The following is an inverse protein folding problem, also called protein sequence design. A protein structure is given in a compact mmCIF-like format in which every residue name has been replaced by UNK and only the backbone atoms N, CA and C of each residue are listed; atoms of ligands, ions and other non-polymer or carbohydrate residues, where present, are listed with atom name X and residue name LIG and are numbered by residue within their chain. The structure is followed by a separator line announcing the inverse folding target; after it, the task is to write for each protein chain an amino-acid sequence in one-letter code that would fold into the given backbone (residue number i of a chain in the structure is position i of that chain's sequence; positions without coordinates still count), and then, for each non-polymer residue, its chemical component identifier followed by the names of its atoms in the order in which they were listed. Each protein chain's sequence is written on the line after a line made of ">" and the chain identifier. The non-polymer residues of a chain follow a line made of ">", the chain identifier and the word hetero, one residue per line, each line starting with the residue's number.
data_IF_894869604537
#
_entry.id   IF_894869604537
#
_cell.length_a   1.000
_cell.length_b   1.000
_cell.length_c   1.000
_cell.angle_alpha   90.00
_cell.angle_beta   90.00
_cell.angle_gamma   90.00
#
_symmetry.space_group_name_H-M   'P 1'
#
loop_
_entity.id
_entity.type
_entity.pdbx_description
1 polymer ?
#
# COMPACT_ATOMS: atom_id res chain seq x y z
N UNK A 1 -34.81 30.39 11.26
CA UNK A 1 -33.50 30.05 11.84
C UNK A 1 -33.07 29.23 11.28
N UNK A 2 -32.42 28.85 10.08
CA UNK A 2 -32.25 27.58 9.15
C UNK A 2 -30.96 27.45 9.95
N UNK A 3 -31.02 26.18 10.95
CA UNK A 3 -29.57 25.23 10.78
C UNK A 3 -29.33 24.75 10.01
N UNK A 4 -27.80 25.52 9.50
CA UNK A 4 -26.79 25.46 8.47
C UNK A 4 -26.31 23.96 8.98
N UNK A 5 -26.75 22.75 9.07
CA UNK A 5 -25.53 21.52 9.45
C UNK A 5 -24.39 21.34 8.47
N UNK A 6 -23.60 21.49 8.75
CA UNK A 6 -22.50 21.88 8.56
C UNK A 6 -22.10 20.37 8.77
N UNK A 7 -21.83 19.85 7.36
CA UNK A 7 -21.61 18.71 7.77
C UNK A 7 -19.90 18.22 7.81
N UNK A 8 -19.67 18.02 9.18
CA UNK A 8 -18.04 17.98 9.06
C UNK A 8 -17.36 16.47 8.68
N UNK A 9 -16.69 17.25 7.85
CA UNK A 9 -15.66 16.16 6.83
C UNK A 9 -15.02 15.46 7.77
N UNK A 10 -15.37 14.15 6.64
CA UNK A 10 -14.76 13.15 7.78
C UNK A 10 -13.12 13.28 7.44
N UNK A 11 -12.47 12.76 8.44
CA UNK A 11 -11.32 12.67 8.71
C UNK A 11 -10.87 11.98 7.15
N UNK A 12 -9.65 11.81 6.13
CA UNK A 12 -9.12 11.17 5.46
C UNK A 12 -8.06 10.57 5.69
N UNK A 13 -7.93 9.18 5.27
CA UNK A 13 -7.16 8.27 5.28
C UNK A 13 -6.22 7.58 3.91
N UNK A 14 -5.20 8.33 3.41
CA UNK A 14 -4.46 7.71 2.24
C UNK A 14 -4.16 6.24 2.00
N UNK A 15 -4.81 5.58 1.94
CA UNK A 15 -3.85 4.00 1.95
C UNK A 15 -3.18 3.23 0.81
N UNK A 16 -1.98 3.29 0.90
CA UNK A 16 -1.31 2.32 0.06
C UNK A 16 -1.95 1.28 -0.41
N UNK A 17 -2.12 1.18 -1.51
CA UNK A 17 -3.21 -0.03 -1.66
C UNK A 17 -2.45 -1.56 -2.68
N UNK A 18 -1.88 -2.43 -2.63
CA UNK A 18 -1.57 -3.29 -3.03
C UNK A 18 -2.66 -4.21 -4.04
N UNK A 19 -3.82 -4.44 -3.44
CA UNK A 19 -4.84 -5.12 -4.29
C UNK A 19 -5.14 -6.23 -3.58
N UNK A 20 -3.99 -6.66 -2.78
CA UNK A 20 -3.88 -8.12 -1.74
C UNK A 20 -5.10 -7.77 -0.72
N UNK A 21 -4.83 -9.37 0.11
CA UNK A 21 -5.93 -9.44 1.24
C UNK A 21 -5.41 -8.63 2.34
N UNK A 22 -4.09 -8.27 2.62
CA UNK A 22 -4.10 -7.24 4.06
C UNK A 22 -4.71 -6.06 3.66
N UNK A 23 -4.20 -5.36 2.45
CA UNK A 23 -5.32 -3.90 2.29
C UNK A 23 -6.29 -4.09 1.52
N UNK A 24 -6.62 -4.59 1.30
CA UNK A 24 -8.33 -4.99 1.09
C UNK A 24 -9.16 -5.42 3.03
N UNK A 25 -8.52 -6.49 3.28
CA UNK A 25 -9.23 -5.91 4.91
C UNK A 25 -8.88 -4.42 5.66
N UNK A 26 -7.68 -3.72 5.06
CA UNK A 26 -7.18 -2.76 5.63
C UNK A 26 -8.42 -1.04 5.20
N UNK A 27 -9.15 -1.31 4.25
CA UNK A 27 -10.12 -0.61 3.72
C UNK A 27 -11.27 -0.51 4.83
N UNK A 28 -12.06 -2.13 5.10
CA UNK A 28 -12.90 -1.84 5.66
C UNK A 28 -12.89 -1.71 7.31
N UNK A 29 -11.25 -2.58 7.95
CA UNK A 29 -11.23 -2.01 9.17
C UNK A 29 -11.06 -0.42 9.43
N UNK A 30 -10.16 0.28 8.72
CA UNK A 30 -10.03 1.62 8.53
C UNK A 30 -11.41 2.14 8.56
N UNK A 31 -11.84 2.18 8.22
CA UNK A 31 -13.39 2.79 8.01
C UNK A 31 -14.56 2.39 9.46
N UNK A 32 -14.44 1.05 9.27
CA UNK A 32 -14.44 0.90 10.80
C UNK A 32 -13.74 1.54 12.51
N UNK A 33 -13.13 1.67 12.76
CA UNK A 33 -12.13 1.62 13.20
C UNK A 33 -12.18 2.61 13.99
N UNK A 34 -12.36 3.84 12.84
CA UNK A 34 -11.90 5.46 12.79
C UNK A 34 -12.98 6.16 12.21
N UNK A 35 -13.94 6.08 11.82
CA UNK A 35 -15.10 6.71 11.47
C UNK A 35 -14.61 7.12 9.90
N UNK A 36 -13.38 7.21 9.47
CA UNK A 36 -12.83 7.65 8.42
C UNK A 36 -13.87 7.70 6.81
N UNK A 37 -13.23 8.42 5.84
CA UNK A 37 -13.27 8.17 4.42
C UNK A 37 -11.76 7.63 4.09
N UNK A 38 -11.35 6.37 3.50
CA UNK A 38 -10.65 5.75 2.92
C UNK A 38 -10.44 6.29 1.33
N UNK A 39 -9.27 6.76 0.83
CA UNK A 39 -8.91 6.85 0.09
C UNK A 39 -8.02 5.96 -0.75
N UNK A 40 -8.03 5.18 -1.45
CA UNK A 40 -6.53 4.06 -2.04
C UNK A 40 -6.15 4.61 -3.05
N UNK A 41 -4.36 4.54 -3.06
CA UNK A 41 -3.87 4.75 -3.96
C UNK A 41 -3.03 3.47 -4.31
N UNK A 42 -2.67 3.31 -5.91
CA UNK A 42 -1.58 2.03 -6.26
C UNK A 42 -0.84 2.49 -7.17
N UNK A 43 0.65 2.50 -6.53
CA UNK A 43 1.52 3.15 -7.63
C UNK A 43 2.21 2.14 -8.31
N UNK A 44 2.19 2.47 -9.61
CA UNK A 44 2.63 1.42 -10.75
C UNK A 44 4.26 1.52 -10.91
N UNK A 45 4.57 0.53 -10.25
CA UNK A 45 5.91 0.39 -11.30
C UNK A 45 6.43 -0.75 -11.60
N UNK A 46 5.61 -1.65 -12.81
CA UNK A 46 5.50 -2.46 -13.81
C UNK A 46 5.60 -3.65 -12.64
N UNK A 47 4.47 -3.82 -11.60
CA UNK A 47 3.46 -5.06 -11.25
C UNK A 47 2.90 -5.51 -12.67
N UNK A 48 2.49 -7.09 -12.23
CA UNK A 48 1.63 -7.29 -13.62
C UNK A 48 0.04 -7.76 -13.02
N UNK A 49 0.02 -6.98 -11.80
CA UNK A 49 -1.58 -7.15 -11.57
C UNK A 49 -2.04 -6.38 -12.37
N UNK A 50 -3.27 -7.02 -12.19
CA UNK A 50 -4.48 -5.91 -13.31
C UNK A 50 -5.05 -4.61 -12.29
N UNK A 51 -4.33 -3.72 -12.29
CA UNK A 51 -4.52 -2.45 -11.28
C UNK A 51 -6.29 -2.27 -11.98
N UNK A 52 -6.86 -2.35 -12.77
CA UNK A 52 -8.27 -1.83 -13.09
C UNK A 52 -9.15 -3.01 -12.14
N UNK A 53 -8.89 -4.08 -11.96
CA UNK A 53 -9.44 -4.65 -11.06
C UNK A 53 -9.28 -4.56 -9.62
N UNK A 54 -7.75 -4.39 -9.13
CA UNK A 54 -7.54 -3.58 -8.21
C UNK A 54 -8.40 -2.48 -7.56
N UNK A 55 -8.58 -1.61 -8.71
CA UNK A 55 -9.42 0.08 -7.91
C UNK A 55 -11.16 -0.80 -8.19
N UNK A 56 -11.32 -1.52 -8.89
CA UNK A 56 -12.37 -1.97 -8.57
C UNK A 56 -12.97 -2.55 -7.44
N UNK A 57 -12.15 -3.50 -7.06
CA UNK A 57 -12.03 -3.81 -5.54
C UNK A 57 -12.23 -2.91 -4.14
N UNK A 58 -11.28 -2.51 -4.49
CA UNK A 58 -11.04 -1.14 -3.41
C UNK A 58 -12.45 -0.70 -3.41
N UNK A 59 -12.81 0.46 -4.68
CA UNK A 59 -14.59 0.66 -4.32
C UNK A 59 -15.46 -0.39 -3.96
N UNK A 60 -15.86 -1.29 -4.23
CA UNK A 60 -16.66 -2.15 -3.98
C UNK A 60 -16.20 -2.58 -1.82
N UNK A 61 -15.28 -2.55 -1.89
CA UNK A 61 -14.98 -2.64 -0.08
C UNK A 61 -15.21 -1.36 0.77
N UNK A 62 -15.52 -0.78 -0.34
CA UNK A 62 -15.98 0.59 0.23
C UNK A 62 -14.99 1.82 -0.14
N UNK A 63 -13.48 1.79 -0.17
CA UNK A 63 -12.44 3.38 -0.71
C UNK A 63 -13.67 4.39 -0.91
N UNK A 64 -13.69 5.60 -0.53
CA UNK A 64 -14.26 6.65 -1.60
C UNK A 64 -14.16 7.16 -2.89
N UNK A 65 -12.45 6.63 -2.72
CA UNK A 65 -11.48 6.99 -4.12
C UNK A 65 -10.90 5.96 -4.10
N UNK A 66 -10.46 5.76 -5.20
CA UNK A 66 -9.34 4.54 -6.10
C UNK A 66 -8.14 5.39 -7.13
N UNK A 67 -7.00 5.59 -6.91
CA UNK A 67 -6.29 5.45 -7.67
C UNK A 67 -5.30 4.85 -8.07
N UNK A 68 -4.49 5.42 -9.22
CA UNK A 68 -3.33 4.27 -9.94
C UNK A 68 -2.94 5.50 -10.61
N UNK A 69 -1.65 5.37 -9.86
CA UNK A 69 -0.40 6.64 -10.75
C UNK A 69 0.55 5.76 -11.33
N UNK A 70 1.10 6.24 -12.53
CA UNK A 70 1.79 5.91 -13.62
C UNK A 70 3.21 6.31 -13.27
N UNK A 71 4.06 5.17 -12.45
CA UNK A 71 5.58 5.93 -12.21
C UNK A 71 6.19 4.80 -12.79
N UNK A 72 6.28 4.17 -13.88
CA UNK A 72 7.00 3.19 -14.70
C UNK A 72 8.54 3.88 -15.13
N UNK A 73 8.21 5.17 -15.75
CA UNK A 73 9.21 6.27 -16.89
C UNK A 73 10.03 6.09 -15.05
N UNK A 74 9.36 7.04 -14.24
CA UNK A 74 9.91 7.60 -13.32
C UNK A 74 10.76 6.91 -12.12
N UNK A 75 10.41 5.80 -12.21
CA UNK A 75 11.10 4.26 -11.65
C UNK A 75 12.47 3.93 -12.21
N UNK A 76 12.25 3.76 -13.43
CA UNK A 76 13.25 3.61 -14.38
C UNK A 76 14.13 4.63 -14.65
N UNK A 77 14.01 5.50 -14.32
CA UNK A 77 15.48 6.89 -14.96
C UNK A 77 15.82 7.09 -13.72
N UNK A 78 14.85 7.61 -12.48
CA UNK A 78 15.25 8.00 -11.02
C UNK A 78 15.75 7.25 -10.10
N UNK A 79 15.35 5.62 -9.97
CA UNK A 79 15.65 5.18 -9.28
C UNK A 79 16.69 3.92 -9.98
N UNK A 80 15.95 3.10 -11.18
CA UNK A 80 16.77 1.73 -11.22
C UNK A 80 18.02 2.42 -12.07
N UNK A 81 17.86 3.52 -12.79
CA UNK A 81 19.08 3.80 -13.31
C UNK A 81 20.09 4.25 -12.70
N UNK A 82 20.20 5.21 -11.52
CA UNK A 82 20.88 5.28 -10.64
C UNK A 82 21.64 4.22 -9.89
N UNK A 83 20.71 3.05 -9.34
CA UNK A 83 21.44 2.31 -8.69
C UNK A 83 21.72 1.04 -9.91
N UNK A 84 22.12 1.39 -10.96
CA UNK A 84 22.91 0.12 -12.40
C UNK A 84 23.89 1.28 -12.58
N UNK A 85 24.40 2.31 -12.01
CA UNK A 85 25.31 3.44 -12.00
C UNK A 85 26.12 2.91 -10.77
N UNK A 86 25.43 2.59 -9.84
CA UNK A 86 26.45 2.52 -8.64
C UNK A 86 26.89 0.95 -8.71
N UNK A 87 25.99 -0.08 -9.55
CA UNK A 87 26.52 -1.31 -9.27
C UNK A 87 26.05 -1.84 -7.74
N UNK A 88 24.42 -1.49 -7.56
CA UNK A 88 24.01 -1.64 -6.32
C UNK A 88 23.62 -3.23 -6.13
N UNK A 89 24.67 -3.59 -5.34
CA UNK A 89 24.19 -5.30 -4.66
C UNK A 89 24.17 -4.98 -2.89
N UNK A 90 23.06 -5.31 -2.86
CA UNK A 90 23.21 -5.55 -0.97
C UNK A 90 23.46 -6.94 -0.89
N UNK A 91 24.80 -7.17 -0.41
CA UNK A 91 25.45 -8.22 0.52
C UNK A 91 25.97 -8.80 -0.90
N UNK A 92 26.62 -8.17 -1.83
CA UNK A 92 27.03 -8.40 -3.00
C UNK A 92 26.21 -9.40 -4.17
N UNK A 93 24.85 -9.56 -4.06
CA UNK A 93 23.87 -10.62 -5.05
C UNK A 93 22.81 -9.75 -4.78
N UNK A 94 22.23 -8.99 -4.15
CA UNK A 94 20.73 -8.86 -4.53
C UNK A 94 20.64 -7.19 -5.05
N UNK A 95 20.12 -6.96 -6.16
CA UNK A 95 20.40 -5.66 -6.60
C UNK A 95 18.85 -4.86 -6.10
N UNK A 96 18.88 -4.83 -5.09
CA UNK A 96 17.88 -3.71 -4.45
C UNK A 96 16.37 -3.98 -5.02
N UNK A 97 15.73 -4.96 -5.59
CA UNK A 97 14.59 -4.88 -6.18
C UNK A 97 13.22 -4.75 -5.84
N UNK A 98 13.44 -4.71 -4.55
CA UNK A 98 11.91 -4.61 -3.89
C UNK A 98 12.43 -2.87 -3.31
N UNK A 99 13.64 -3.03 -2.82
CA UNK A 99 13.98 -1.90 -2.03
C UNK A 99 13.77 -0.30 -2.07
N UNK A 100 14.31 -0.81 -3.98
CA UNK A 100 14.32 0.66 -4.52
C UNK A 100 13.18 1.64 -5.06
N UNK A 101 12.10 0.67 -4.89
CA UNK A 101 10.64 1.08 -5.48
C UNK A 101 9.79 1.78 -4.54
N UNK A 102 10.60 1.99 -3.18
CA UNK A 102 9.54 2.19 -2.19
C UNK A 102 9.66 3.37 -1.65
N UNK A 103 10.89 4.04 -1.75
CA UNK A 103 10.97 5.31 -1.33
C UNK A 103 10.01 6.60 -2.80
N UNK A 104 10.35 5.87 -3.97
CA UNK A 104 9.36 6.19 -5.26
C UNK A 104 7.97 6.54 -4.92
N UNK A 105 7.41 4.88 -4.52
CA UNK A 105 6.07 4.89 -4.10
C UNK A 105 5.62 5.69 -3.07
N UNK A 106 6.59 6.02 -1.94
CA UNK A 106 6.18 7.02 -0.95
C UNK A 106 6.28 8.52 -1.37
N UNK A 107 6.85 8.86 -2.46
CA UNK A 107 7.05 10.16 -2.76
C UNK A 107 5.48 10.58 -3.40
N UNK A 108 5.06 9.56 -4.09
CA UNK A 108 3.74 9.68 -5.07
C UNK A 108 2.95 9.39 -3.70
N UNK A 109 2.75 8.86 -2.83
CA UNK A 109 1.88 8.57 -1.80
C UNK A 109 1.90 10.06 -0.86
N UNK A 110 2.59 11.15 -0.77
CA UNK A 110 2.60 11.84 -0.27
C UNK A 110 2.23 13.09 -0.57
N UNK A 111 2.83 13.39 -1.95
CA UNK A 111 2.05 14.12 -2.94
C UNK A 111 0.88 14.22 -3.22
N UNK A 112 0.00 12.97 -3.20
CA UNK A 112 -1.56 12.54 -3.41
C UNK A 112 -1.87 12.69 -2.27
N UNK A 113 -1.60 12.44 -0.95
CA UNK A 113 -2.55 12.94 0.33
C UNK A 113 -2.31 14.54 0.77
N UNK A 114 -0.97 15.14 0.42
CA UNK A 114 -1.52 16.42 0.34
C UNK A 114 -2.23 17.27 -0.69
N UNK A 115 -2.07 16.67 -2.01
CA UNK A 115 -3.21 16.95 -3.24
C UNK A 115 -4.54 16.66 -2.25
N UNK A 116 -4.68 15.40 -1.89
CA UNK A 116 -6.40 15.74 -1.51
C UNK A 116 -6.52 15.91 0.04
N UNK A 117 -5.74 16.83 0.81
CA UNK A 117 -5.79 17.02 1.96
C UNK A 117 -5.79 16.05 2.94
N UNK A 118 -5.85 15.04 2.42
CA UNK A 118 -5.17 13.60 3.82
C UNK A 118 -4.30 13.92 5.01
N UNK A 119 -4.41 13.87 6.47
CA UNK A 119 -3.39 13.96 6.93
C UNK A 119 -2.10 12.95 7.42
N UNK A 120 -2.71 12.12 7.07
CA UNK A 120 -2.62 10.42 7.30
C UNK A 120 -2.53 9.53 6.30
N UNK A 121 -1.14 8.67 6.07
CA UNK A 121 -1.15 8.04 5.06
C UNK A 121 -0.91 6.37 6.02
N UNK A 122 -2.10 5.52 5.33
CA UNK A 122 -1.87 3.99 5.80
C UNK A 122 -1.23 3.30 4.68
N UNK A 123 -0.83 2.10 4.97
CA UNK A 123 0.39 1.15 4.66
C UNK A 123 0.13 -0.13 4.82
N UNK A 124 -0.05 -1.25 4.30
CA UNK A 124 -0.34 -2.59 4.41
C UNK A 124 1.07 -3.71 4.92
N UNK A 125 2.09 -2.85 4.84
CA UNK A 125 3.37 -3.53 5.27
C UNK A 125 3.02 -4.73 6.65
N UNK A 126 3.82 -5.85 6.92
CA UNK A 126 3.91 -6.24 8.18
C UNK A 126 4.74 -5.93 8.90
N UNK A 127 4.39 -6.54 10.69
CA UNK A 127 5.55 -6.28 11.41
C UNK A 127 7.45 -6.59 11.43
N UNK A 128 6.87 -7.72 10.65
CA UNK A 128 8.49 -8.76 10.63
C UNK A 128 9.31 -8.55 9.04
N UNK A 129 8.45 -7.57 7.94
CA UNK A 129 9.31 -6.94 6.86
C UNK A 129 10.36 -5.92 7.01
N UNK A 130 10.83 -5.79 5.57
CA UNK A 130 11.67 -4.29 6.06
C UNK A 130 11.00 -3.42 5.42
N UNK A 131 9.95 -3.63 4.56
CA UNK A 131 9.03 -2.41 3.84
C UNK A 131 8.42 -1.35 5.16
N UNK A 132 7.94 -2.01 6.50
CA UNK A 132 7.54 -0.95 6.85
C UNK A 132 8.82 0.00 7.10
N UNK A 133 9.90 -0.51 7.59
CA UNK A 133 10.82 0.42 7.27
C UNK A 133 11.27 1.43 6.23
N UNK A 134 11.44 1.28 5.23
CA UNK A 134 10.89 1.58 4.27
C UNK A 134 10.23 2.84 3.52
N UNK A 135 8.98 2.23 4.40
CA UNK A 135 8.00 3.27 4.15
C UNK A 135 7.87 4.46 5.21
N UNK A 136 8.28 3.98 6.45
CA UNK A 136 7.88 4.99 7.15
C UNK A 136 9.06 6.02 7.53
N UNK A 137 10.37 5.53 7.14
CA UNK A 137 11.41 6.36 7.26
C UNK A 137 10.93 7.08 5.77
N UNK A 138 10.84 6.89 4.62
CA UNK A 138 10.43 7.86 3.79
C UNK A 138 9.33 8.70 4.07
N UNK A 139 8.45 8.54 4.42
CA UNK A 139 7.15 9.12 4.84
C UNK A 139 7.75 10.28 5.90
N UNK A 140 8.42 9.67 6.65
CA UNK A 140 9.30 10.97 7.86
C UNK A 140 9.89 11.85 7.10
N UNK A 141 10.81 11.56 6.56
CA UNK A 141 11.94 12.52 5.88
C UNK A 141 10.62 13.22 4.32
N UNK A 142 9.70 12.86 3.66
CA UNK A 142 9.18 13.76 2.77
C UNK A 142 7.93 14.61 3.60
N UNK A 143 7.31 14.30 4.37
CA UNK A 143 6.37 14.73 5.09
C UNK A 143 5.97 14.50 6.60
N UNK A 144 7.25 15.07 7.42
CA UNK A 144 7.05 14.92 8.88
C UNK A 144 6.19 15.38 9.87
N UNK A 145 5.38 15.86 9.22
CA UNK A 145 3.70 16.00 9.85
C UNK A 145 2.79 15.29 9.66
N UNK A 146 2.97 14.09 8.40
CA UNK A 146 2.28 13.52 8.16
C UNK A 146 1.88 12.29 9.16
N UNK A 147 0.75 11.72 9.78
CA UNK A 147 0.72 10.99 10.72
C UNK A 147 0.64 9.38 9.58
N UNK A 148 1.23 8.23 10.34
CA UNK A 148 1.73 7.02 9.37
C UNK A 148 0.37 6.10 10.82
N UNK A 149 -0.13 5.52 10.17
CA UNK A 149 -0.99 4.25 10.48
C UNK A 149 -0.71 2.99 9.33
N UNK A 150 -0.31 1.36 10.30
CA UNK A 150 -0.58 0.34 9.74
C UNK A 150 -1.12 -1.25 10.58
N UNK A 151 -2.86 -0.90 9.87
CA UNK A 151 -3.27 -1.71 10.20
C UNK A 151 -2.78 -3.06 10.26
N UNK A 152 -2.25 -3.46 10.04
CA UNK A 152 -1.57 -4.64 9.63
C UNK A 152 -0.59 -5.28 11.25
N UNK A 153 -0.20 -4.28 11.51
CA UNK A 153 0.58 -4.37 12.77
C UNK A 153 -0.59 -4.08 14.20
N UNK A 154 -1.32 -2.63 13.90
CA UNK A 154 -2.41 -2.54 14.75
C UNK A 154 -3.07 -3.95 15.58
N UNK A 155 -3.86 -4.65 14.18
CA UNK A 155 -5.33 -5.36 14.53
C UNK A 155 -4.41 -6.66 15.08
N UNK A 156 -3.01 -7.27 14.55
CA UNK A 156 -2.47 -9.05 14.75
C UNK A 156 -3.33 -9.97 14.74
N UNK A 157 -4.37 -9.66 13.68
CA UNK A 157 -4.93 -10.68 12.76
C UNK A 157 -3.96 -11.59 12.39
N UNK A 158 -4.07 -12.82 12.29
CA UNK A 158 -3.01 -13.72 11.62
C UNK A 158 -3.89 -14.06 10.19
N UNK A 159 -3.16 -14.71 9.35
CA UNK A 159 -3.81 -14.87 7.75
C UNK A 159 -4.30 -15.29 8.19
N UNK A 160 -5.43 -16.41 8.76
CA UNK A 160 -6.95 -17.53 8.30
C UNK A 160 -7.45 -16.12 9.25
N UNK A 161 -7.03 -15.56 9.95
CA UNK A 161 -8.13 -14.46 10.98
C UNK A 161 -8.49 -13.35 9.93
N UNK A 162 -7.68 -12.98 8.75
CA UNK A 162 -7.89 -11.82 7.68
C UNK A 162 -8.61 -12.74 6.84
N UNK A 163 -8.77 -13.93 6.43
CA UNK A 163 -9.83 -14.51 5.23
C UNK A 163 -10.94 -14.77 6.51
N UNK A 164 -11.07 -15.42 7.45
CA UNK A 164 -12.40 -15.20 8.15
C UNK A 164 -12.80 -13.74 8.35
N UNK A 165 -12.19 -12.83 8.55
CA UNK A 165 -12.81 -11.22 8.88
C UNK A 165 -13.06 -10.69 7.47
N UNK A 166 -12.61 -11.17 5.97
CA UNK A 166 -13.01 -10.76 4.36
C UNK A 166 -14.38 -11.48 4.41
N UNK A 167 -14.60 -12.65 4.74
CA UNK A 167 -15.04 -13.63 4.35
C UNK A 167 -16.75 -13.02 5.14
N UNK A 168 -16.41 -12.94 6.29
CA UNK A 168 -17.57 -12.38 7.56
C UNK A 168 -18.32 -11.14 7.50
N UNK A 169 -16.99 -9.91 6.72
CA UNK A 169 -17.84 -8.59 5.72
C UNK A 169 -18.12 -8.61 4.32
N UNK A 170 -17.93 -9.68 4.06
CA UNK A 170 -18.33 -9.95 2.38
C UNK A 170 -17.21 -9.32 1.52
N UNK A 171 -16.07 -9.03 1.64
CA UNK A 171 -14.78 -8.21 1.51
C UNK A 171 -14.55 -9.27 0.01
N UNK A 172 -14.80 -8.65 -1.21
CA UNK A 172 -14.09 -9.61 -1.97
C UNK A 172 -12.23 -9.28 -2.58
N UNK A 173 -12.09 -10.51 -2.01
CA UNK A 173 -10.40 -11.18 -2.09
C UNK A 173 -10.11 -11.78 -2.90
N UNK A 174 -8.69 -11.54 -3.54
CA UNK A 174 -8.72 -12.29 -4.74
C UNK A 174 -8.25 -13.82 -4.37
N UNK A 175 -7.96 -14.15 -3.23
CA UNK A 175 -7.36 -15.15 -2.95
C UNK A 175 -8.27 -16.60 -2.96
N UNK A 176 -7.09 -17.38 -3.96
CA UNK A 176 -7.66 -18.57 -3.53
C UNK A 176 -6.87 -19.23 -2.60
N UNK A 177 -7.08 -20.05 -1.95
CA UNK A 177 -5.86 -20.51 -1.27
C UNK A 177 -4.90 -21.46 -1.02
N UNK A 178 -4.33 -21.20 -2.48
CA UNK A 178 -3.44 -22.13 -3.33
C UNK A 178 -2.12 -21.17 -3.34
N UNK A 179 -2.34 -19.91 -3.08
CA UNK A 179 -1.11 -18.99 -3.51
C UNK A 179 -0.10 -19.14 -2.12
N UNK A 180 1.03 -20.09 -2.21
CA UNK A 180 2.03 -20.23 -0.85
C UNK A 180 2.90 -18.91 -0.79
N UNK A 181 3.16 -18.49 -2.39
CA UNK A 181 4.13 -17.21 -2.21
C UNK A 181 3.95 -16.06 -2.09
N UNK A 182 4.67 -15.08 -1.40
CA UNK A 182 4.50 -13.74 -1.30
C UNK A 182 5.24 -13.29 -2.05
N UNK A 183 4.70 -12.71 -3.26
CA UNK A 183 5.24 -12.14 -4.77
C UNK A 183 5.57 -10.52 -4.74
N UNK A 184 6.53 -10.22 -5.14
CA UNK A 184 6.73 -8.43 -5.43
C UNK A 184 7.30 -8.31 -6.42
N UNK A 185 7.15 -7.35 -7.16
CA UNK A 185 7.19 -7.21 -8.89
C UNK A 185 7.01 -5.54 -8.91
N UNK A 186 8.48 -5.76 -10.08
CA UNK A 186 8.50 -4.44 -10.38
C UNK A 186 9.07 -4.67 -12.27
N UNK A 187 9.12 -3.70 -12.68
CA UNK A 187 9.75 -3.45 -14.18
C UNK A 187 11.30 -4.12 -13.99
N UNK A 188 12.09 -3.69 -12.15
CA UNK A 188 13.41 -4.23 -12.47
C UNK A 188 13.61 -5.81 -11.73
N UNK A 189 12.85 -5.64 -11.03
CA UNK A 189 12.82 -7.24 -10.63
C UNK A 189 11.65 -8.06 -9.93
N UNK A 190 11.72 -9.57 -9.49
CA UNK A 190 10.58 -10.11 -8.77
C UNK A 190 11.27 -10.89 -7.72
N UNK A 191 10.97 -10.52 -7.05
CA UNK A 191 10.72 -11.57 -5.37
C UNK A 191 9.68 -12.32 -5.15
N UNK A 192 10.79 -13.41 -4.38
CA UNK A 192 9.80 -14.24 -4.67
C UNK A 192 10.00 -15.35 -2.93
N UNK A 193 9.28 -14.95 -1.65
CA UNK A 193 9.18 -15.56 -0.81
C UNK A 193 8.22 -16.58 0.05
N UNK A 194 8.24 -16.89 0.77
CA UNK A 194 7.58 -17.93 2.04
C UNK A 194 7.05 -19.08 1.49
N UNK A 195 6.68 -19.93 2.48
CA UNK A 195 6.66 -21.77 1.86
C UNK A 195 7.31 -22.37 2.28
N UNK A 196 7.80 -23.18 1.36
CA UNK A 196 8.85 -24.54 0.96
C UNK A 196 10.45 -23.48 1.13
N UNK A 197 10.53 -22.30 1.00
CA UNK A 197 11.77 -21.37 0.40
C UNK A 197 12.01 -20.88 2.61
N UNK A 198 11.75 -21.08 3.05
CA UNK A 198 12.33 -20.83 4.46
C UNK A 198 12.62 -22.20 5.56
#
# INVERSE_FOLDING_TARGET
>A
MESSDQKKEKPKILLAYSGGLDTSVAIHWLKQMHGCDVVTVTVDVGQTDDLKDAMRRARAIGASRAWVIDAKKEFADAYVLPALKANALYEGNYPLGTAIARPLMVAKLVEMAKRLGADTIAHGCTGKGNDQVRFEVSIMALAPDMKVMAPTRDWKMSREEEIEYAKAHNIPIPVTVDAPYSIDESVWSRAIECGVLE
#
